data_IF_378591910902
#
_entry.id   IF_378591910902
#
_cell.length_a   1.000
_cell.length_b   1.000
_cell.length_c   1.000
_cell.angle_alpha   90.00
_cell.angle_beta   90.00
_cell.angle_gamma   90.00
#
_symmetry.space_group_name_H-M   'P 1'
#
loop_
_entity.id
_entity.type
_entity.pdbx_description
1 polymer ?
#
# COMPACT_ATOMS: atom_id res chain seq x y z
N UNK A 1 -26.71 -5.99 12.37
CA UNK A 1 -27.23 -5.03 11.41
C UNK A 1 -25.76 -5.09 11.00
N UNK A 2 -25.93 -5.22 9.14
CA UNK A 2 -23.86 -5.29 8.71
C UNK A 2 -23.72 -3.89 8.84
N UNK A 3 -22.93 -3.55 9.67
CA UNK A 3 -22.14 -2.23 9.72
C UNK A 3 -21.84 -2.19 8.30
N UNK A 4 -22.10 -0.20 8.24
CA UNK A 4 -21.95 0.36 6.76
C UNK A 4 -20.67 0.61 6.52
N UNK A 5 -20.01 0.51 5.63
CA UNK A 5 -18.45 0.09 5.06
C UNK A 5 -17.82 1.73 5.18
N UNK A 6 -16.47 1.74 5.94
CA UNK A 6 -16.45 3.42 6.29
C UNK A 6 -16.08 3.97 5.18
N UNK A 7 -15.30 3.40 4.84
CA UNK A 7 -15.18 3.92 3.06
C UNK A 7 -16.57 5.09 2.44
N UNK A 8 -17.65 4.28 2.51
CA UNK A 8 -18.80 4.99 1.83
C UNK A 8 -19.63 5.81 3.05
N UNK A 9 -18.95 5.35 4.02
CA UNK A 9 -19.53 6.81 5.11
C UNK A 9 -18.79 7.91 5.22
N UNK A 10 -17.63 7.84 5.22
CA UNK A 10 -16.90 9.11 5.38
C UNK A 10 -16.71 9.72 3.75
N UNK A 11 -16.22 8.71 2.93
CA UNK A 11 -16.46 9.63 1.75
C UNK A 11 -17.62 9.31 0.38
N UNK A 12 -18.66 8.62 0.81
CA UNK A 12 -20.09 8.49 -0.14
C UNK A 12 -19.90 7.04 -0.76
N UNK A 13 -21.40 6.84 -1.21
CA UNK A 13 -21.06 5.28 -1.62
C UNK A 13 -21.22 5.20 -3.29
N UNK A 14 -20.54 6.66 -4.29
CA UNK A 14 -20.12 6.35 -5.23
C UNK A 14 -18.68 6.14 -5.53
N UNK A 15 -18.27 5.28 -6.71
CA UNK A 15 -17.61 4.58 -6.97
C UNK A 15 -16.83 5.20 -8.46
N UNK A 16 -15.99 5.37 -8.89
CA UNK A 16 -15.45 5.89 -9.90
C UNK A 16 -14.34 5.08 -10.55
N UNK A 17 -14.49 4.11 -11.68
CA UNK A 17 -13.55 3.61 -12.73
C UNK A 17 -12.48 4.60 -13.26
N UNK A 18 -10.98 4.94 -12.53
CA UNK A 18 -10.24 5.32 -13.08
C UNK A 18 -10.10 4.84 -14.74
N UNK A 19 -10.24 5.35 -15.62
CA UNK A 19 -9.77 4.79 -16.91
C UNK A 19 -9.00 6.02 -17.73
N UNK A 20 -7.37 6.17 -17.28
CA UNK A 20 -6.57 7.32 -18.12
C UNK A 20 -5.81 6.65 -18.21
N UNK A 21 -5.05 6.79 -19.70
CA UNK A 21 -4.02 6.33 -20.12
C UNK A 21 -2.71 6.75 -19.48
N UNK A 22 -2.79 7.40 -18.66
CA UNK A 22 -1.41 7.69 -17.24
C UNK A 22 -1.55 6.80 -16.71
N UNK A 23 -2.50 6.10 -16.49
CA UNK A 23 -2.59 4.85 -15.48
C UNK A 23 -2.89 5.73 -13.75
N UNK A 24 -3.96 5.02 -13.16
CA UNK A 24 -3.96 5.11 -11.92
C UNK A 24 -2.78 5.66 -10.80
N UNK A 25 -1.53 5.08 -11.12
CA UNK A 25 -0.56 5.06 -10.46
C UNK A 25 0.09 6.41 -11.01
N UNK A 26 -0.33 7.46 -11.28
CA UNK A 26 -0.20 8.85 -12.23
C UNK A 26 -0.46 9.39 -10.46
N UNK A 27 -1.33 9.25 -9.69
CA UNK A 27 -0.98 10.19 -8.38
C UNK A 27 -0.03 10.11 -7.82
N UNK A 28 0.27 8.48 -7.32
CA UNK A 28 1.59 8.62 -6.84
C UNK A 28 2.74 8.75 -7.28
N UNK A 29 3.13 8.81 -8.79
CA UNK A 29 4.18 9.89 -9.26
C UNK A 29 4.25 11.17 -8.84
N UNK A 30 2.95 11.82 -9.22
CA UNK A 30 2.68 13.21 -8.96
C UNK A 30 3.04 13.69 -7.36
N UNK A 31 2.40 12.92 -6.35
CA UNK A 31 2.92 12.91 -4.89
C UNK A 31 4.21 13.11 -4.81
N UNK A 32 5.21 12.17 -5.47
CA UNK A 32 6.54 11.59 -5.13
C UNK A 32 7.45 13.06 -5.85
N UNK A 33 7.00 13.62 -7.04
CA UNK A 33 7.40 15.07 -6.95
C UNK A 33 7.72 15.77 -6.45
N UNK A 34 6.88 15.97 -5.17
CA UNK A 34 6.88 17.10 -4.41
C UNK A 34 8.04 17.14 -3.39
N UNK A 35 8.86 16.17 -2.98
CA UNK A 35 9.77 16.04 -2.08
C UNK A 35 11.21 14.94 -2.91
N UNK A 36 10.90 14.40 -3.71
CA UNK A 36 12.01 13.82 -5.02
C UNK A 36 12.44 14.39 -5.75
N UNK A 37 13.41 14.21 -6.59
CA UNK A 37 14.25 15.18 -7.13
C UNK A 37 13.55 14.28 -8.91
N UNK A 38 13.00 14.97 -9.87
CA UNK A 38 12.63 13.99 -11.04
C UNK A 38 12.95 14.94 -11.92
N UNK A 39 13.40 14.34 -13.48
CA UNK A 39 13.56 15.02 -14.67
C UNK A 39 12.82 14.23 -15.93
N UNK A 40 12.36 15.12 -16.61
CA UNK A 40 11.53 14.49 -18.11
C UNK A 40 10.81 12.93 -17.22
N UNK A 41 9.81 13.27 -16.65
CA UNK A 41 8.80 12.62 -15.77
C UNK A 41 9.72 11.38 -15.06
N UNK A 42 11.00 11.01 -14.76
CA UNK A 42 11.43 10.43 -14.16
C UNK A 42 11.44 10.79 -12.99
N UNK A 43 12.06 10.06 -11.85
CA UNK A 43 12.24 10.22 -10.28
C UNK A 43 13.80 9.68 -10.67
N UNK A 44 14.53 10.91 -10.45
CA UNK A 44 16.14 10.79 -10.56
C UNK A 44 16.88 10.97 -9.32
N UNK A 45 16.36 11.11 -8.48
CA UNK A 45 16.34 11.18 -7.02
C UNK A 45 16.76 10.16 -6.05
N UNK A 46 18.59 9.83 -5.92
CA UNK A 46 19.07 8.88 -5.16
C UNK A 46 18.53 8.59 -4.16
N UNK A 47 17.80 8.70 -4.02
CA UNK A 47 17.07 8.35 -2.33
C UNK A 47 16.07 7.29 -2.32
N UNK A 48 15.76 6.93 -3.65
CA UNK A 48 14.85 5.99 -4.46
C UNK A 48 15.44 4.91 -5.05
N UNK A 49 15.63 3.85 -4.71
CA UNK A 49 16.32 2.97 -5.31
C UNK A 49 15.10 1.86 -6.05
N UNK A 50 15.36 1.65 -6.35
CA UNK A 50 14.58 0.86 -7.32
C UNK A 50 15.00 -0.96 -7.66
N UNK A 51 14.51 -1.87 -7.57
CA UNK A 51 15.44 -3.34 -8.02
C UNK A 51 15.88 -3.70 -6.64
N UNK A 52 15.29 -3.00 -5.53
CA UNK A 52 16.60 -2.98 -4.05
C UNK A 52 15.76 -3.88 -3.65
N UNK A 53 15.64 -5.98 -3.20
CA UNK A 53 15.03 -6.28 -2.72
C UNK A 53 15.26 -6.67 -1.42
N UNK A 54 14.52 -5.69 -0.15
CA UNK A 54 14.77 -6.35 1.24
C UNK A 54 14.76 -7.77 1.84
N UNK A 55 15.81 -8.02 2.62
CA UNK A 55 15.44 -9.86 3.04
C UNK A 55 15.78 -9.85 4.15
N UNK A 56 16.37 -8.59 5.14
CA UNK A 56 16.70 -8.97 6.17
C UNK A 56 16.44 -7.75 6.84
N UNK A 57 15.68 -7.24 7.85
CA UNK A 57 15.85 -6.16 9.03
C UNK A 57 16.45 -6.69 10.53
N UNK A 58 17.83 -6.19 10.61
CA UNK A 58 18.22 -6.73 11.92
C UNK A 58 18.13 -5.00 12.50
N UNK A 59 17.85 -5.16 13.84
CA UNK A 59 16.95 -4.04 14.77
C UNK A 59 17.49 -3.85 16.07
N UNK A 60 18.07 -3.11 16.80
CA UNK A 60 18.26 -2.91 18.04
C UNK A 60 18.09 -1.87 18.59
N UNK A 61 18.60 -1.72 19.84
CA UNK A 61 17.97 -0.23 20.56
C UNK A 61 19.01 0.94 20.18
N UNK A 62 19.52 0.94 19.32
CA UNK A 62 20.70 1.96 18.56
C UNK A 62 20.49 1.84 17.29
N UNK A 63 19.87 1.25 16.71
CA UNK A 63 19.51 1.82 14.91
C UNK A 63 18.79 0.57 14.72
N UNK A 64 18.89 0.25 13.01
CA UNK A 64 18.47 -1.08 12.36
C UNK A 64 19.71 -1.47 10.98
N UNK A 65 19.75 -1.92 10.71
CA UNK A 65 20.49 -2.49 9.32
C UNK A 65 20.14 -3.74 8.59
N UNK A 66 19.59 -3.11 7.48
CA UNK A 66 18.68 -3.56 6.02
C UNK A 66 19.52 -4.18 5.19
N UNK A 67 19.37 -5.46 5.37
CA UNK A 67 20.00 -5.99 3.79
C UNK A 67 19.32 -6.85 2.79
N UNK A 68 19.46 -6.45 1.61
CA UNK A 68 19.01 -6.67 0.42
C UNK A 68 19.64 -7.72 -0.54
N UNK A 69 18.76 -8.65 -1.28
CA UNK A 69 18.71 -9.50 -2.13
C UNK A 69 20.37 -9.53 -2.66
N UNK A 70 20.47 -8.56 -3.03
CA UNK A 70 21.97 -8.11 -3.92
C UNK A 70 22.93 -8.02 -2.80
N UNK A 71 23.14 -8.04 -1.69
CA UNK A 71 23.60 -8.11 -0.50
C UNK A 71 24.73 -6.80 -0.31
N UNK A 72 23.90 -5.76 -0.55
CA UNK A 72 23.39 -4.54 -0.11
C UNK A 72 23.56 -4.00 1.48
N UNK A 73 24.21 -3.02 2.00
CA UNK A 73 23.38 -2.79 3.74
C UNK A 73 23.53 -1.63 3.74
N UNK A 74 22.12 -1.46 4.89
CA UNK A 74 22.21 0.48 4.74
C UNK A 74 21.42 0.21 6.23
N UNK A 75 22.41 1.18 6.77
CA UNK A 75 22.31 1.51 8.06
C UNK A 75 21.28 2.58 8.97
N UNK A 76 20.32 2.51 9.58
CA UNK A 76 19.39 3.45 9.26
C UNK A 76 18.95 3.95 11.35
N UNK A 77 18.61 5.03 11.72
CA UNK A 77 17.87 4.80 13.09
C UNK A 77 16.67 4.38 13.05
N UNK A 78 15.68 4.14 12.02
CA UNK A 78 14.46 3.74 11.47
C UNK A 78 14.21 3.17 10.30
N UNK A 79 13.05 2.48 10.41
CA UNK A 79 12.83 1.58 9.19
C UNK A 79 11.17 1.69 9.24
N UNK A 80 10.85 2.46 8.66
CA UNK A 80 9.39 1.89 8.22
C UNK A 80 9.21 1.03 7.16
N UNK A 81 8.47 -0.05 7.14
CA UNK A 81 8.21 -0.61 6.26
C UNK A 81 6.30 -1.08 5.88
N UNK A 82 6.41 -0.81 4.18
CA UNK A 82 5.35 -0.49 3.53
C UNK A 82 4.98 -1.98 2.74
N UNK A 83 5.80 -2.84 2.44
CA UNK A 83 5.15 -4.25 2.40
C UNK A 83 3.89 -4.54 2.76
N UNK A 84 3.31 -5.70 1.52
CA UNK A 84 1.73 -6.02 1.71
C UNK A 84 1.83 -7.14 2.69
N UNK A 85 0.86 -6.97 3.99
CA UNK A 85 0.15 -8.00 4.54
C UNK A 85 0.95 -9.72 4.16
N UNK A 86 0.52 -9.51 3.16
CA UNK A 86 1.01 -11.07 2.48
C UNK A 86 2.42 -11.56 2.10
N UNK A 87 3.57 -9.94 2.02
CA UNK A 87 4.92 -10.31 2.29
C UNK A 87 5.16 -10.35 3.67
N UNK A 88 4.19 -9.99 4.45
CA UNK A 88 5.07 -10.34 5.79
C UNK A 88 4.70 -11.50 6.49
N UNK A 89 3.25 -12.10 5.84
CA UNK A 89 3.14 -13.73 6.15
C UNK A 89 4.35 -14.81 5.22
N UNK A 90 4.82 -13.83 4.58
CA UNK A 90 5.67 -15.16 3.96
C UNK A 90 7.58 -14.98 4.47
N UNK A 91 7.99 -15.70 4.12
CA UNK A 91 9.55 -15.86 4.07
C UNK A 91 10.29 -14.63 3.04
N UNK A 92 9.90 -14.01 2.77
CA UNK A 92 10.75 -12.96 2.11
C UNK A 92 11.72 -11.93 2.78
N UNK A 93 11.20 -11.41 3.84
CA UNK A 93 11.94 -10.73 4.78
C UNK A 93 12.24 -11.42 5.97
N UNK A 94 13.29 -11.79 7.03
CA UNK A 94 13.55 -12.50 7.70
C UNK A 94 14.29 -10.99 8.99
N UNK A 95 14.05 -11.32 10.33
CA UNK A 95 13.99 -10.34 11.67
C UNK A 95 15.15 -10.74 12.29
N UNK A 96 15.57 -9.88 12.94
CA UNK A 96 16.80 -10.08 13.70
C UNK A 96 17.21 -9.14 14.90
N UNK A 97 16.73 -9.42 16.10
CA UNK A 97 15.68 -10.37 16.64
C UNK A 97 14.63 -10.71 16.02
N UNK A 98 13.97 -12.23 16.08
CA UNK A 98 12.50 -12.26 15.57
C UNK A 98 11.53 -11.15 16.28
N UNK A 99 10.32 -10.82 15.39
CA UNK A 99 9.48 -9.84 15.98
C UNK A 99 8.60 -10.88 16.99
N UNK A 100 8.40 -10.21 17.89
CA UNK A 100 7.25 -10.50 19.28
C UNK A 100 6.94 -11.43 19.17
N UNK A 101 5.55 -12.20 19.57
CA UNK A 101 5.21 -13.16 19.19
C UNK A 101 3.69 -12.60 19.22
N UNK A 102 3.08 -11.79 19.75
CA UNK A 102 1.99 -10.53 19.58
C UNK A 102 1.88 -9.84 18.21
N UNK A 103 2.98 -9.47 17.71
CA UNK A 103 3.35 -9.36 16.38
C UNK A 103 2.95 -10.14 15.35
N UNK A 104 3.38 -11.09 15.40
CA UNK A 104 3.59 -12.49 14.26
C UNK A 104 2.24 -13.17 14.46
N UNK A 105 1.61 -13.04 15.83
CA UNK A 105 -0.19 -13.59 15.69
C UNK A 105 -0.91 -12.56 14.85
N UNK A 106 -0.93 -11.42 15.48
CA UNK A 106 -1.22 -10.57 14.74
C UNK A 106 -1.20 -10.17 12.92
N UNK A 107 -0.05 -10.36 12.31
CA UNK A 107 0.12 -10.54 11.00
C UNK A 107 0.00 -12.15 10.59
N UNK A 108 -0.10 -13.20 11.26
CA UNK A 108 -0.90 -14.34 10.47
C UNK A 108 -2.52 -14.18 10.61
N UNK A 109 -2.60 -13.58 11.37
CA UNK A 109 -4.52 -13.82 11.85
C UNK A 109 -5.19 -12.43 11.10
N UNK A 110 -4.56 -12.16 9.97
CA UNK A 110 -4.93 -10.98 9.02
C UNK A 110 -5.40 -11.39 7.47
N UNK A 111 -6.26 -11.69 6.93
CA UNK A 111 -6.70 -12.02 5.91
C UNK A 111 -6.14 -11.47 4.92
N UNK A 112 -5.59 -12.47 3.81
CA UNK A 112 -5.39 -11.57 2.40
C UNK A 112 -6.18 -11.55 1.43
N UNK A 113 -7.08 -10.93 0.82
CA UNK A 113 -7.66 -11.43 -0.31
C UNK A 113 -7.30 -11.72 -1.64
N UNK A 114 -7.44 -12.21 -2.55
CA UNK A 114 -6.84 -12.34 -4.08
C UNK A 114 -8.09 -11.78 -4.99
N UNK A 115 -7.77 -10.86 -5.83
CA UNK A 115 -9.07 -10.51 -6.52
C UNK A 115 -8.02 -10.10 -7.97
N UNK A 116 -8.99 -10.79 -8.88
CA UNK A 116 -8.14 -11.14 -10.27
C UNK A 116 -9.18 -10.26 -10.82
N UNK A 117 -8.47 -9.75 -11.61
CA UNK A 117 -9.22 -9.22 -12.91
C UNK A 117 -8.96 -9.79 -14.59
N UNK A 118 -9.49 -10.51 -14.90
CA UNK A 118 -9.08 -11.32 -16.36
C UNK A 118 -9.38 -10.67 -17.56
N UNK A 119 -8.77 -9.94 -17.93
CA UNK A 119 -9.20 -9.00 -19.29
C UNK A 119 -8.97 -10.09 -20.71
N UNK A 120 -10.36 -9.82 -21.43
CA UNK A 120 -10.11 -10.59 -23.06
C UNK A 120 -10.43 -9.74 -24.08
N UNK A 121 -9.30 -10.28 -24.72
CA UNK A 121 -9.48 -9.30 -26.00
C UNK A 121 -10.59 -9.35 -27.34
N UNK A 122 -11.20 -9.25 -28.08
CA UNK A 122 -12.33 -9.59 -28.92
C UNK A 122 -11.96 -9.14 -30.40
N UNK A 123 -11.96 -9.91 -31.33
CA UNK A 123 -12.01 -8.99 -32.77
C UNK A 123 -13.08 -8.08 -33.02
N UNK A 124 -14.16 -8.65 -32.46
CA UNK A 124 -15.57 -7.47 -32.62
C UNK A 124 -16.56 -8.05 -31.61
N UNK A 125 -16.84 -6.89 -31.27
CA UNK A 125 -18.25 -7.23 -29.81
C UNK A 125 -19.60 -8.12 -30.33
N UNK A 126 -19.45 -9.03 -29.59
CA UNK A 126 -20.87 -9.68 -29.32
C UNK A 126 -21.82 -9.48 -28.63
N UNK A 127 -21.47 -9.02 -27.24
CA UNK A 127 -22.57 -8.61 -26.28
C UNK A 127 -23.37 -7.06 -26.34
N UNK A 128 -24.57 -6.92 -25.29
CA UNK A 128 -25.17 -5.34 -25.58
C UNK A 128 -24.21 -4.41 -24.89
N UNK A 129 -24.30 -3.16 -25.16
CA UNK A 129 -24.11 -1.67 -24.67
C UNK A 129 -24.85 -1.09 -24.43
N UNK A 130 -26.03 -1.56 -24.44
CA UNK A 130 -27.07 -0.15 -23.60
C UNK A 130 -26.44 -0.07 -22.62
N UNK A 131 -27.32 1.42 -21.79
CA UNK A 131 -26.49 2.03 -20.64
C UNK A 131 -26.28 1.19 -19.17
N UNK A 132 -27.13 0.12 -19.17
CA UNK A 132 -27.47 -0.59 -18.04
C UNK A 132 -26.30 -1.84 -17.87
N UNK A 133 -26.17 -1.99 -19.47
CA UNK A 133 -25.46 -3.25 -19.23
C UNK A 133 -23.58 -3.25 -19.13
N UNK A 134 -23.42 -2.57 -18.85
CA UNK A 134 -21.91 -2.46 -18.39
C UNK A 134 -21.57 -3.39 -17.62
N UNK A 135 -22.08 -4.22 -16.24
CA UNK A 135 -21.82 -4.98 -15.83
C UNK A 135 -22.80 -6.79 -16.01
N UNK A 136 -22.61 -7.56 -15.77
CA UNK A 136 -23.80 -8.76 -16.42
C UNK A 136 -22.78 -10.11 -14.95
N UNK A 137 -23.69 -10.72 -14.97
CA UNK A 137 -23.57 -11.91 -14.29
C UNK A 137 -23.99 -13.27 -14.57
N UNK A 138 -22.71 -14.66 -14.53
CA UNK A 138 -23.01 -15.52 -15.24
C UNK A 138 -23.24 -16.17 -13.48
N UNK A 139 -24.35 -17.35 -13.52
CA UNK A 139 -24.88 -17.78 -12.35
C UNK A 139 -24.81 -19.69 -13.01
N UNK A 140 -23.81 -19.67 -12.43
CA UNK A 140 -22.96 -21.13 -12.08
C UNK A 140 -23.34 -21.80 -11.08
N UNK A 141 -23.62 -23.13 -11.14
CA UNK A 141 -23.52 -23.95 -9.87
C UNK A 141 -22.46 -23.85 -8.95
N UNK A 142 -21.08 -23.97 -9.80
CA UNK A 142 -19.56 -23.37 -9.24
C UNK A 142 -19.58 -22.29 -8.19
N UNK A 143 -20.36 -21.55 -7.22
CA UNK A 143 -20.12 -20.51 -6.78
C UNK A 143 -18.24 -19.61 -6.98
N UNK A 144 -19.22 -18.38 -7.63
CA UNK A 144 -17.71 -17.65 -7.97
C UNK A 144 -16.77 -18.42 -9.24
N UNK A 145 -16.92 -19.51 -9.92
CA UNK A 145 -17.22 -19.57 -11.29
C UNK A 145 -16.95 -18.36 -12.37
N UNK A 146 -16.21 -18.14 -12.91
CA UNK A 146 -16.36 -16.73 -13.60
C UNK A 146 -17.86 -15.76 -13.82
N UNK A 147 -17.97 -15.35 -12.66
CA UNK A 147 -19.28 -15.08 -12.11
C UNK A 147 -19.70 -13.26 -12.86
N UNK A 148 -18.58 -12.18 -12.44
CA UNK A 148 -18.83 -10.89 -12.24
C UNK A 148 -18.21 -10.72 -13.41
N UNK A 149 -18.94 -10.40 -14.74
CA UNK A 149 -18.52 -9.79 -16.22
C UNK A 149 -18.34 -7.78 -16.03
N UNK A 150 -17.23 -7.45 -16.99
CA UNK A 150 -17.91 -6.38 -17.23
C UNK A 150 -17.18 -6.05 -18.80
N UNK A 151 -18.01 -4.95 -19.63
CA UNK A 151 -17.86 -4.67 -20.88
C UNK A 151 -16.45 -3.05 -21.14
N UNK A 152 -16.02 -3.33 -21.45
CA UNK A 152 -14.63 -1.98 -21.23
C UNK A 152 -15.00 -1.34 -22.27
N UNK A 153 -16.36 -0.94 -23.11
CA UNK A 153 -16.73 0.23 -24.00
C UNK A 153 -17.00 1.68 -23.55
N UNK A 154 -17.55 1.59 -22.18
CA UNK A 154 -17.29 2.44 -21.39
C UNK A 154 -16.24 3.72 -21.26
N UNK A 155 -15.33 3.09 -20.81
CA UNK A 155 -14.02 3.14 -20.25
C UNK A 155 -12.87 3.11 -21.37
N UNK A 156 -13.14 2.80 -22.48
CA UNK A 156 -12.11 2.88 -23.59
C UNK A 156 -13.31 2.02 -25.27
N UNK A 157 -14.13 2.91 -25.72
CA UNK A 157 -14.73 2.89 -26.80
C UNK A 157 -14.26 2.00 -28.11
N UNK A 158 -14.49 0.78 -28.65
CA UNK A 158 -13.90 0.58 -29.70
C UNK A 158 -13.14 -0.65 -28.68
N UNK A 159 -13.03 -0.74 -27.83
CA UNK A 159 -11.85 -1.99 -27.39
C UNK A 159 -11.99 -3.06 -27.69
N UNK A 160 -13.49 -3.68 -27.81
CA UNK A 160 -13.87 -5.11 -27.97
C UNK A 160 -13.08 -5.78 -26.86
N UNK A 161 -12.94 -5.44 -25.62
CA UNK A 161 -12.35 -6.19 -24.57
C UNK A 161 -13.37 -6.12 -23.09
N UNK A 162 -13.86 -7.36 -22.48
CA UNK A 162 -14.19 -7.89 -21.48
C UNK A 162 -13.44 -8.00 -20.48
N UNK A 163 -13.78 -7.71 -19.02
CA UNK A 163 -12.81 -8.15 -18.08
C UNK A 163 -14.15 -9.15 -17.03
N UNK A 164 -13.33 -10.30 -16.59
CA UNK A 164 -14.17 -11.15 -15.65
C UNK A 164 -13.38 -11.33 -14.23
N UNK A 165 -14.26 -10.57 -13.32
CA UNK A 165 -13.93 -10.49 -12.27
C UNK A 165 -13.80 -12.05 -11.01
N UNK A 166 -12.42 -12.61 -11.06
CA UNK A 166 -12.23 -13.60 -9.39
C UNK A 166 -12.29 -13.02 -8.17
N UNK A 167 -12.15 -14.28 -7.60
CA UNK A 167 -11.80 -13.93 -6.27
C UNK A 167 -11.32 -14.83 -5.53
N UNK A 168 -10.23 -14.67 -4.30
CA UNK A 168 -9.94 -16.11 -3.66
C UNK A 168 -9.66 -17.70 -4.14
N UNK A 169 -10.33 -18.48 -3.98
CA UNK A 169 -10.14 -19.27 -4.54
C UNK A 169 -10.01 -19.78 -5.85
N UNK A 170 -11.06 -19.26 -6.66
CA UNK A 170 -11.02 -19.43 -7.95
C UNK A 170 -9.52 -18.73 -8.59
N UNK A 171 -9.27 -16.86 -7.83
CA UNK A 171 -8.04 -16.75 -8.51
C UNK A 171 -6.97 -17.50 -8.35
N UNK A 172 -6.76 -17.88 -7.02
CA UNK A 172 -5.41 -19.30 -6.38
C UNK A 172 -5.28 -19.94 -7.46
N UNK A 173 -7.11 -20.47 -7.97
CA UNK A 173 -6.53 -21.81 -8.93
C UNK A 173 -6.14 -21.36 -10.44
N UNK A 174 -7.02 -20.24 -10.64
CA UNK A 174 -6.62 -19.82 -12.35
C UNK A 174 -4.71 -19.04 -12.27
N UNK A 175 -4.23 -18.57 -11.55
CA UNK A 175 -3.02 -17.85 -11.04
C UNK A 175 -2.17 -19.06 -11.44
N UNK A 176 -2.84 -20.41 -10.92
CA UNK A 176 -1.72 -21.70 -10.80
C UNK A 176 -1.81 -22.25 -12.22
N UNK A 177 -2.45 -21.85 -13.02
CA UNK A 177 -2.70 -22.37 -14.47
C UNK A 177 -2.16 -21.83 -15.29
N UNK A 178 -2.12 -22.29 -16.66
CA UNK A 178 -1.88 -21.45 -17.75
C UNK A 178 -3.13 -20.60 -18.51
N UNK A 179 -2.44 -19.38 -19.01
CA UNK A 179 -3.69 -18.69 -19.50
C UNK A 179 -4.33 -19.21 -20.68
N UNK A 180 -4.05 -20.25 -21.37
CA UNK A 180 -4.59 -21.00 -22.42
C UNK A 180 -6.30 -21.89 -21.83
N UNK A 181 -5.47 -22.70 -20.32
CA UNK A 181 -6.68 -22.91 -19.68
C UNK A 181 -7.42 -22.23 -19.18
N UNK A 182 -7.11 -21.20 -18.80
CA UNK A 182 -7.94 -19.69 -18.29
C UNK A 182 -8.52 -19.17 -19.67
N UNK A 183 -8.29 -19.17 -20.14
CA UNK A 183 -8.78 -18.63 -21.85
C UNK A 183 -9.77 -19.88 -22.29
N UNK A 184 -9.20 -21.07 -22.30
CA UNK A 184 -10.92 -21.87 -22.68
C UNK A 184 -11.51 -21.48 -21.20
N UNK A 185 -11.64 -22.37 -20.40
CA UNK A 185 -12.60 -22.20 -19.16
C UNK A 185 -13.67 -20.94 -19.57
N UNK A 186 -13.02 -19.65 -19.99
CA UNK A 186 -13.71 -18.55 -20.02
C UNK A 186 -14.30 -18.38 -21.20
N UNK A 187 -13.94 -18.61 -22.53
CA UNK A 187 -15.01 -19.03 -23.58
C UNK A 187 -15.96 -19.96 -23.52
N UNK A 188 -15.53 -21.23 -22.93
CA UNK A 188 -16.68 -21.96 -22.61
C UNK A 188 -17.93 -20.99 -21.33
N UNK A 189 -17.72 -20.36 -20.91
CA UNK A 189 -18.71 -19.64 -20.12
C UNK A 189 -19.18 -18.67 -20.94
N UNK A 190 -18.62 -18.03 -21.59
CA UNK A 190 -19.05 -17.29 -22.74
C UNK A 190 -20.26 -17.77 -23.89
N UNK A 191 -19.47 -18.37 -24.07
CA UNK A 191 -20.65 -19.33 -25.08
C UNK A 191 -21.79 -20.09 -24.47
N UNK A 192 -21.66 -20.47 -23.07
CA UNK A 192 -22.86 -21.04 -22.86
C UNK A 192 -24.22 -19.91 -22.41
N UNK A 193 -23.47 -18.42 -22.10
CA UNK A 193 -23.98 -17.16 -21.93
C UNK A 193 -24.53 -16.47 -23.71
N UNK A 194 -24.16 -16.27 -24.61
CA UNK A 194 -24.15 -15.72 -25.45
C UNK A 194 -24.17 -16.41 -27.01
N UNK A 195 -24.12 -18.18 -26.84
CA UNK A 195 -24.48 -19.08 -27.98
C UNK A 195 -22.69 -19.60 -28.51
N UNK A 196 -22.97 -20.33 -29.05
CA UNK A 196 -21.87 -21.15 -29.55
C UNK A 196 -20.93 -20.25 -30.99
N UNK A 197 -21.59 -19.17 -31.47
CA UNK A 197 -21.33 -18.48 -32.91
C UNK A 197 -20.52 -17.27 -32.21
N UNK A 198 -19.86 -17.07 -31.57
CA UNK A 198 -19.37 -16.24 -30.59
C UNK A 198 -18.07 -16.23 -31.35
N UNK A 199 -17.01 -15.09 -31.43
CA UNK A 199 -15.90 -14.72 -31.41
C UNK A 199 -14.75 -15.62 -31.14
N UNK A 200 -13.85 -16.41 -31.00
CA UNK A 200 -12.51 -16.46 -30.18
C UNK A 200 -11.83 -15.07 -29.16
N UNK A 201 -11.12 -15.01 -28.34
CA UNK A 201 -10.71 -13.97 -28.03
C UNK A 201 -9.15 -14.30 -28.50
N UNK A 202 -8.62 -12.83 -28.86
CA UNK A 202 -7.86 -12.77 -29.77
C UNK A 202 -6.43 -12.63 -28.84
N UNK A 203 -6.84 -12.25 -27.36
CA UNK A 203 -5.71 -11.84 -26.39
C UNK A 203 -6.19 -12.39 -24.82
N UNK A 204 -5.82 -12.41 -23.71
CA UNK A 204 -6.25 -13.11 -22.32
C UNK A 204 -4.81 -12.07 -21.66
N UNK A 205 -5.36 -11.77 -20.48
CA UNK A 205 -4.43 -11.16 -19.55
C UNK A 205 -4.82 -11.64 -18.45
N UNK A 206 -4.38 -12.53 -17.48
CA UNK A 206 -4.46 -13.08 -15.95
C UNK A 206 -3.50 -12.47 -15.27
N UNK A 207 -3.72 -11.42 -14.36
CA UNK A 207 -2.53 -10.62 -13.40
C UNK A 207 -2.50 -11.82 -12.09
N UNK A 208 -1.07 -12.15 -11.79
CA UNK A 208 -1.09 -13.25 -11.31
C UNK A 208 -0.72 -12.51 -9.47
N UNK A 209 -1.17 -11.65 -9.09
CA UNK A 209 -0.96 -11.13 -7.89
C UNK A 209 -0.46 -11.93 -6.54
N UNK A 210 -1.17 -12.96 -6.10
CA UNK A 210 -1.14 -13.96 -5.38
C UNK A 210 0.60 -14.64 -5.67
N UNK A 211 1.02 -14.90 -6.82
CA UNK A 211 2.23 -15.35 -6.96
C UNK A 211 3.35 -14.58 -7.19
N UNK A 212 2.84 -13.20 -6.99
CA UNK A 212 3.91 -12.51 -7.14
C UNK A 212 4.63 -12.11 -5.71
N UNK A 213 5.59 -12.42 -5.77
CA UNK A 213 6.37 -12.91 -4.60
C UNK A 213 6.36 -10.99 -3.64
N UNK A 214 6.32 -9.73 -4.41
CA UNK A 214 6.56 -8.81 -3.44
C UNK A 214 4.80 -8.17 -3.05
N UNK A 215 4.02 -8.75 -3.85
CA UNK A 215 2.18 -8.75 -3.13
C UNK A 215 1.65 -9.62 -2.40
N UNK A 216 2.40 -11.16 -3.12
CA UNK A 216 1.32 -12.36 -1.93
C UNK A 216 -0.22 -11.87 -2.01
N UNK A 217 -1.12 -11.51 -2.60
CA UNK A 217 -2.52 -10.89 -2.87
C UNK A 217 -2.35 -9.69 -3.53
N UNK A 218 -3.77 -9.08 -3.40
CA UNK A 218 -4.31 -8.32 -3.62
C UNK A 218 -4.50 -6.94 -2.54
N UNK A 219 -5.33 -7.11 -1.33
CA UNK A 219 -5.43 -6.39 -0.56
C UNK A 219 -5.68 -6.96 1.13
N UNK A 220 -5.96 -6.49 2.06
CA UNK A 220 -6.11 -7.28 3.23
C UNK A 220 -7.57 -7.12 3.93
N UNK A 221 -8.13 -8.02 4.27
CA UNK A 221 -9.46 -8.03 5.02
C UNK A 221 -9.36 -8.07 6.13
N UNK A 222 -9.93 -7.48 7.55
CA UNK A 222 -10.01 -8.09 8.66
C UNK A 222 -11.65 -9.02 8.72
N UNK A 223 -11.03 -10.30 9.25
CA UNK A 223 -11.69 -11.31 9.62
C UNK A 223 -12.66 -11.10 10.60
N UNK A 224 -13.85 -11.86 10.48
CA UNK A 224 -15.42 -11.84 11.33
C UNK A 224 -14.80 -11.30 13.10
N UNK A 225 -13.76 -12.05 13.26
CA UNK A 225 -13.25 -12.43 14.56
C UNK A 225 -12.02 -11.26 15.26
N UNK A 226 -11.92 -10.21 13.89
CA UNK A 226 -11.10 -9.32 14.30
C UNK A 226 -11.65 -8.70 15.67
N UNK A 227 -10.22 -8.06 16.32
CA UNK A 227 -10.48 -7.25 17.72
C UNK A 227 -10.10 -5.49 17.56
N UNK A 228 -9.92 -4.81 18.62
CA UNK A 228 -9.34 -3.88 18.76
C UNK A 228 -8.18 -4.04 18.86
N UNK A 229 -7.62 -5.33 19.54
CA UNK A 229 -6.63 -5.55 19.95
C UNK A 229 -5.30 -6.15 18.39
N UNK A 230 -6.36 -7.19 17.80
CA UNK A 230 -5.75 -7.33 16.35
C UNK A 230 -4.77 -5.90 15.57
N UNK A 231 -6.40 -4.91 15.45
CA UNK A 231 -6.31 -3.81 14.56
C UNK A 231 -4.82 -3.17 15.09
N UNK A 232 -4.58 -2.90 16.48
CA UNK A 232 -3.45 -3.06 17.25
C UNK A 232 -2.74 -2.82 17.44
N UNK A 233 -2.33 -4.05 16.97
CA UNK A 233 -1.22 -5.38 17.13
C UNK A 233 -0.38 -5.12 15.51
N UNK A 234 -1.20 -4.87 14.66
CA UNK A 234 -1.03 -4.86 13.33
C UNK A 234 -0.32 -3.70 13.15
N UNK A 235 -1.00 -2.59 13.48
CA UNK A 235 -0.40 -1.19 13.37
C UNK A 235 1.17 -1.03 14.40
N UNK A 236 0.96 -1.80 15.32
CA UNK A 236 2.07 -1.32 16.72
C UNK A 236 3.70 -1.55 15.97
N UNK A 237 4.60 0.11 16.90
CA UNK A 237 6.03 -0.60 16.40
C UNK A 237 6.60 -1.49 16.61
N UNK A 238 7.50 -2.21 16.15
CA UNK A 238 8.78 -2.93 17.29
C UNK A 238 9.95 -2.27 17.40
N UNK A 239 10.05 -1.72 18.20
CA UNK A 239 11.26 -1.13 18.67
C UNK A 239 11.62 0.31 18.00
N UNK A 240 12.36 -0.01 16.91
CA UNK A 240 12.65 1.19 15.62
C UNK A 240 11.93 0.58 14.59
N UNK A 241 11.21 -0.54 14.30
CA UNK A 241 10.72 -0.90 12.98
C UNK A 241 8.90 -0.40 13.07
N UNK A 242 8.70 0.73 12.53
CA UNK A 242 7.41 1.17 12.21
C UNK A 242 6.49 0.27 11.01
N UNK A 243 5.79 0.05 10.65
CA UNK A 243 4.85 -0.75 9.97
C UNK A 243 3.84 0.06 9.34
N UNK A 244 3.09 0.19 8.09
CA UNK A 244 2.47 0.96 7.48
C UNK A 244 2.05 0.24 5.62
N UNK A 245 0.83 0.69 5.82
CA UNK A 245 0.38 0.19 4.29
C UNK A 245 -1.37 0.43 4.97
N UNK A 246 -1.83 -0.27 3.54
CA UNK A 246 -3.09 -0.59 3.85
C UNK A 246 -3.90 -1.06 4.85
N UNK A 247 -2.91 -2.24 5.38
CA UNK A 247 -3.45 -3.21 6.44
C UNK A 247 -3.53 -2.87 7.57
N UNK A 248 -2.68 -1.91 7.65
CA UNK A 248 -3.03 -0.81 9.22
C UNK A 248 -3.46 0.30 9.28
N UNK A 249 -4.51 0.39 8.46
CA UNK A 249 -5.34 1.74 8.95
C UNK A 249 -6.88 0.83 9.21
N UNK A 250 -7.12 0.86 10.04
CA UNK A 250 -8.77 0.27 10.93
C UNK A 250 -9.70 0.27 9.94
N UNK A 251 -10.16 1.62 9.53
CA UNK A 251 -11.15 1.91 8.65
C UNK A 251 -11.06 1.83 7.08
N UNK A 252 -9.88 1.89 6.80
CA UNK A 252 -10.10 1.64 4.92
C UNK A 252 -9.17 0.91 4.79
N UNK A 253 -9.03 -0.66 5.15
CA UNK A 253 -7.94 -1.82 5.02
C UNK A 253 -8.91 -2.54 3.73
N UNK A 254 -7.92 -2.83 2.99
CA UNK A 254 -8.45 -3.06 1.02
C UNK A 254 -8.19 -1.49 0.37
N UNK A 255 -8.00 -0.06 0.45
CA UNK A 255 -8.80 0.38 0.09
C UNK A 255 -6.87 1.70 -0.52
N UNK A 256 -7.17 2.72 -1.82
CA UNK A 256 -6.05 3.24 -1.75
C UNK A 256 -5.83 4.32 -0.62
N UNK A 257 -6.86 4.82 -0.70
CA UNK A 257 -6.84 5.97 0.05
C UNK A 257 -6.52 5.49 2.17
N UNK A 258 -6.48 4.56 2.53
CA UNK A 258 -6.31 3.75 3.56
C UNK A 258 -4.67 3.51 3.54
N UNK A 259 -4.32 3.01 2.25
CA UNK A 259 -2.68 2.84 2.33
C UNK A 259 -2.09 4.36 2.31
N UNK A 260 -2.72 5.75 1.47
CA UNK A 260 -2.49 6.56 1.77
C UNK A 260 -2.67 7.41 3.26
N UNK A 261 -3.20 7.09 3.81
CA UNK A 261 -3.50 7.85 5.03
C UNK A 261 -2.81 6.73 6.33
N UNK A 262 -2.50 6.03 5.98
CA UNK A 262 -1.73 4.96 6.86
C UNK A 262 -0.20 5.20 6.95
N UNK A 263 0.29 5.61 5.70
CA UNK A 263 1.35 6.41 5.56
C UNK A 263 1.64 7.76 6.37
N UNK A 264 0.30 8.72 5.77
CA UNK A 264 0.76 9.80 7.13
C UNK A 264 0.61 9.41 8.35
N UNK A 265 -0.18 8.79 9.24
CA UNK A 265 -0.09 7.96 10.35
C UNK A 265 0.93 7.84 10.88
N UNK A 266 1.44 6.49 10.53
CA UNK A 266 2.56 6.16 10.27
C UNK A 266 4.27 7.01 10.61
N UNK A 267 3.95 8.04 10.03
CA UNK A 267 5.23 8.99 9.59
C UNK A 267 5.02 9.62 10.88
N UNK A 268 4.02 10.74 10.79
CA UNK A 268 3.86 11.60 12.33
C UNK A 268 3.86 10.77 13.80
N UNK A 269 4.07 9.14 13.27
CA UNK A 269 3.98 8.56 15.04
C UNK A 269 5.33 8.53 15.02
N UNK A 270 5.97 8.44 13.63
CA UNK A 270 7.29 7.91 13.68
C UNK A 270 7.97 9.60 14.23
N UNK A 271 7.95 10.67 13.74
CA UNK A 271 8.27 11.96 13.94
C UNK A 271 8.19 12.31 15.51
N UNK A 272 7.22 11.78 16.26
CA UNK A 272 7.14 12.08 17.40
C UNK A 272 8.13 11.05 18.38
N UNK A 273 8.36 10.09 17.78
CA UNK A 273 9.20 9.38 18.39
C UNK A 273 10.91 9.93 18.37
N UNK A 274 10.72 10.42 17.24
CA UNK A 274 11.94 11.20 16.77
C UNK A 274 12.38 12.09 17.93
N UNK A 275 11.55 13.00 18.34
CA UNK A 275 11.27 14.63 19.44
C UNK A 275 11.98 14.20 20.24
N UNK A 276 10.89 13.12 21.10
CA UNK A 276 10.97 12.54 22.52
C UNK A 276 12.33 11.63 23.05
N UNK A 277 13.25 11.06 21.38
CA UNK A 277 14.30 10.45 21.63
C UNK A 277 15.56 11.52 21.96
N UNK A 278 15.25 12.47 20.89
CA UNK A 278 16.00 14.13 21.10
C UNK A 278 16.04 14.58 21.88
N UNK A 279 14.84 14.74 22.65
CA UNK A 279 14.49 15.27 24.28
C UNK A 279 15.47 14.76 25.19
N UNK A 280 15.19 13.37 25.16
CA UNK A 280 15.64 12.88 26.44
C UNK A 280 17.50 12.59 26.57
N UNK A 281 17.98 13.03 24.82
CA UNK A 281 19.16 12.84 24.85
C UNK A 281 19.58 13.72 25.42
N UNK A 282 19.18 15.32 24.92
CA UNK A 282 19.09 16.79 25.54
C UNK A 282 19.63 16.39 27.24
N UNK A 283 18.04 16.01 27.77
CA UNK A 283 18.47 15.88 29.18
C UNK A 283 19.57 14.97 29.89
N UNK A 284 19.99 13.81 29.09
CA UNK A 284 20.79 12.90 29.89
C UNK A 284 22.31 13.35 29.55
N UNK A 285 22.36 14.51 28.68
CA UNK A 285 23.50 15.37 28.07
C UNK A 285 23.55 16.80 29.29
N UNK A 286 22.44 17.06 29.74
CA UNK A 286 22.45 18.36 30.63
C UNK A 286 22.53 17.36 32.36
N UNK A 287 21.97 16.12 32.41
CA UNK A 287 22.22 15.47 34.31
C UNK A 287 23.82 15.01 33.88
N UNK A 288 24.39 14.90 32.98
CA UNK A 288 26.22 14.72 32.68
C UNK A 288 26.97 15.58 32.94
N UNK A 289 26.34 16.93 32.29
CA UNK A 289 27.65 18.35 32.28
C UNK A 289 27.21 19.17 33.79
N UNK A 290 25.77 18.76 34.66
CA UNK A 290 26.05 19.13 35.70
C UNK A 290 27.28 19.00 36.92
N UNK A 291 27.17 17.45 36.89
CA UNK A 291 28.15 17.06 38.02
C UNK A 291 29.62 17.28 37.52
N UNK A 292 29.67 17.80 35.94
CA UNK A 292 30.90 17.79 35.51
C UNK A 292 31.31 19.57 36.07
N UNK A 293 30.39 20.74 35.73
CA UNK A 293 30.25 21.84 35.74
C UNK A 293 30.63 22.14 37.88
N UNK A 294 29.73 21.13 38.36
CA UNK A 294 30.23 21.20 39.69
C UNK A 294 31.78 20.94 40.34
N UNK A 295 31.94 20.29 39.69
CA UNK A 295 33.66 19.72 39.68
C UNK A 295 34.59 21.12 39.15
N UNK A 296 34.06 21.50 38.32
CA UNK A 296 34.62 22.82 37.64
C UNK A 296 34.80 23.89 38.39
N UNK A 297 33.57 24.03 39.33
CA UNK A 297 33.06 25.50 39.88
C UNK A 297 33.81 26.05 40.88
N UNK A 298 34.88 26.03 41.43
CA UNK A 298 35.97 26.37 41.78
C UNK A 298 37.45 26.72 40.45
N UNK A 299 37.38 27.91 39.74
CA UNK A 299 38.08 28.38 39.21
C UNK A 299 37.04 29.75 37.92
N UNK A 300 37.27 30.97 39.39
CA UNK A 300 37.12 32.53 38.41
C UNK A 300 36.64 32.87 37.04
N UNK A 301 35.47 33.09 36.94
CA UNK A 301 35.00 34.80 36.07
C UNK A 301 35.81 35.14 35.22
N UNK A 302 35.02 35.01 33.46
CA UNK A 302 35.09 36.61 33.04
C UNK A 302 34.09 36.66 31.69
N UNK A 303 33.62 36.97 31.57
CA UNK A 303 32.64 37.82 30.26
C UNK A 303 33.84 37.55 29.11
N UNK A 304 32.78 36.76 27.81
CA UNK A 304 32.97 37.27 26.47
C UNK A 304 31.97 36.45 25.18
N UNK A 305 31.20 37.02 24.67
CA UNK A 305 30.49 36.76 23.70
C UNK A 305 30.60 35.67 22.63
N UNK A 306 29.57 35.19 21.96
CA UNK A 306 29.12 34.66 20.63
C UNK A 306 30.22 33.71 19.60
N UNK A 307 29.85 32.92 18.82
CA UNK A 307 29.40 33.11 17.70
C UNK A 307 28.73 31.49 17.11
N UNK A 308 27.56 31.63 16.67
CA UNK A 308 26.86 30.58 15.18
C UNK A 308 27.71 29.24 15.00
N UNK A 309 27.11 28.28 14.88
CA UNK A 309 26.31 28.18 13.48
C UNK A 309 25.05 27.06 13.49
N UNK A 310 23.82 26.83 13.63
CA UNK A 310 23.17 25.46 13.37
C UNK A 310 22.51 25.76 11.95
N UNK A 311 22.65 24.83 11.02
CA UNK A 311 21.68 25.51 9.79
C UNK A 311 20.71 24.42 10.21
N UNK A 312 19.52 24.69 9.98
CA UNK A 312 17.82 25.05 10.17
C UNK A 312 17.55 24.59 9.08
N UNK A 313 17.56 23.17 8.36
CA UNK A 313 16.88 22.89 7.54
C UNK A 313 15.72 22.81 7.47
N UNK A 314 15.09 24.04 7.19
CA UNK A 314 13.56 24.05 7.58
C UNK A 314 13.01 23.84 6.03
N UNK A 315 12.18 22.63 6.43
CA UNK A 315 11.27 21.63 5.77
C UNK A 315 10.00 22.48 5.53
N UNK A 316 9.48 23.29 4.08
CA UNK A 316 8.37 24.07 4.01
C UNK A 316 7.25 23.21 4.85
N UNK A 317 7.07 23.50 5.86
CA UNK A 317 5.45 23.16 6.00
C UNK A 317 4.38 23.56 5.32
N UNK A 318 4.09 23.10 4.50
CA UNK A 318 2.74 23.44 3.80
C UNK A 318 1.57 22.48 4.80
N UNK A 319 1.00 23.40 5.64
CA UNK A 319 -0.36 22.53 6.73
C UNK A 319 -2.03 22.82 5.31
N UNK A 320 -1.36 21.40 4.89
CA UNK A 320 -3.20 20.65 4.66
C UNK A 320 -4.04 21.21 5.86
N UNK A 321 -4.32 21.30 6.48
CA UNK A 321 -5.77 21.64 7.58
C UNK A 321 -6.22 23.08 7.75
N UNK A 322 -6.54 23.84 6.78
CA UNK A 322 -7.89 24.48 7.62
C UNK A 322 -8.13 25.28 6.45
N UNK A 323 -9.83 25.36 6.15
CA UNK A 323 -10.74 25.99 6.00
C UNK A 323 -11.99 25.74 5.42
N UNK A 324 -13.05 25.56 6.17
CA UNK A 324 -14.44 25.54 5.78
C UNK A 324 -14.52 26.68 4.72
N UNK A 325 -15.35 26.45 3.91
CA UNK A 325 -16.38 27.23 3.49
C UNK A 325 -16.05 28.53 2.64
N UNK A 326 -15.38 28.10 1.19
CA UNK A 326 -16.17 28.94 -0.41
C UNK A 326 -15.47 28.31 -1.21
N UNK A 327 -16.61 27.85 -2.12
CA UNK A 327 -16.06 27.91 -3.55
C UNK A 327 -15.32 26.68 -4.06
N UNK A 328 -15.88 25.62 -5.13
CA UNK A 328 -15.68 25.13 -5.87
C UNK A 328 -14.48 25.95 -6.99
N UNK A 329 -13.39 25.70 -7.42
CA UNK A 329 -13.33 25.71 -8.91
C UNK A 329 -12.94 24.46 -9.45
N UNK A 330 -13.92 24.33 -10.60
CA UNK A 330 -13.44 22.65 -11.52
C UNK A 330 -12.49 22.70 -11.40
N UNK A 331 -11.51 21.43 -11.31
CA UNK A 331 -10.45 20.99 -11.73
C UNK A 331 -10.61 19.01 -11.58
N UNK A 332 -10.64 18.25 -12.63
CA UNK A 332 -10.18 16.46 -12.37
C UNK A 332 -11.08 15.82 -11.59
N UNK A 333 -12.37 15.63 -12.39
CA UNK A 333 -13.05 14.15 -11.96
C UNK A 333 -12.52 13.63 -13.40
#
# INVERSE_FOLDING_TARGET
>A
EVEPISTYVDFGESEFLVADERGYEHLLYKMAESFLFTSEGKIMDSRLKLNTVVREVQHSRNGVLVSTEDGSLYEANYVILSVSIGVLQSDLISFSPPLPRWKMEAVRNLDVMVYTKIFLKFPYRFWSCEPEKEFFIYAHERRGYYTFWQHMENAYPGSNMLVVTLTNGESKRVEAQSDQDTLREAMEVLRNMFGPDIPDATDILVPRWWNNRYQRGSYSNYPIYANHQLVHDIKEPVGRIFFTGEHTSEKFSGYVHGGYLSGIDTTNALLEKMRRDDGRKNESQAFLLEPLLALTGSLTLTQAETVTSLHKCDIPRQLFLSNSKLGLPEAIL
#
